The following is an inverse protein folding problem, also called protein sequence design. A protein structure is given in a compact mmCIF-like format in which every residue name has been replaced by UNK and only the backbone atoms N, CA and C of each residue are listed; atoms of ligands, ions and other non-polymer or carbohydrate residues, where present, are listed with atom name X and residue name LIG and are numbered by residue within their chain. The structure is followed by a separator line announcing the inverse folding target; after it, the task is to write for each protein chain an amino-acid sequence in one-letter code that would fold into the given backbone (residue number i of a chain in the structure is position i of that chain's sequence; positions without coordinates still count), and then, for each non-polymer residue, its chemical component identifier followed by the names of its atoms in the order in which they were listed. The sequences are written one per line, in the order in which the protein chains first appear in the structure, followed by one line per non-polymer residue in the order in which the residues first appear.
data_IF_560821193952
#
_entry.id   IF_560821193952
#
_cell.length_a   1.000
_cell.length_b   1.000
_cell.length_c   1.000
_cell.angle_alpha   90.00
_cell.angle_beta   90.00
_cell.angle_gamma   90.00
#
_symmetry.space_group_name_H-M   'P 1'
#
loop_
_entity.id
_entity.type
_entity.pdbx_description
1 polymer ?
#
# COMPACT_ATOMS: atom_id res chain seq x y z
N UNK A 1 -3.90 19.12 -12.21
CA UNK A 1 -4.09 18.05 -10.56
C UNK A 1 -4.69 18.95 -9.84
N UNK A 2 -4.68 20.18 -9.42
CA UNK A 2 -4.95 21.17 -8.76
C UNK A 2 -6.78 21.76 -8.90
N UNK A 3 -7.10 21.75 -9.81
CA UNK A 3 -8.52 21.88 -10.16
C UNK A 3 -9.45 20.64 -9.83
N UNK A 4 -9.06 19.31 -10.05
CA UNK A 4 -9.17 17.82 -9.97
C UNK A 4 -9.18 17.86 -8.35
N UNK A 5 -8.16 18.25 -7.63
CA UNK A 5 -8.22 18.16 -6.08
C UNK A 5 -8.83 18.96 -5.79
N UNK A 6 -9.38 20.10 -6.04
CA UNK A 6 -10.49 21.11 -5.35
C UNK A 6 -11.86 20.90 -6.08
N UNK A 7 -12.57 19.86 -7.01
CA UNK A 7 -13.59 19.22 -7.51
C UNK A 7 -14.26 18.54 -6.50
N UNK A 8 -12.93 17.80 -5.65
CA UNK A 8 -13.74 16.86 -4.96
C UNK A 8 -14.52 17.42 -3.51
N UNK A 9 -15.15 16.73 -2.18
CA UNK A 9 -15.62 17.25 -0.97
C UNK A 9 -14.67 17.51 -0.16
N UNK A 10 -14.21 18.86 0.54
CA UNK A 10 -13.38 18.96 1.65
C UNK A 10 -12.93 17.79 2.57
N UNK A 11 -13.83 16.81 3.04
CA UNK A 11 -13.62 15.67 3.69
C UNK A 11 -12.80 14.70 2.78
N UNK A 12 -12.88 14.62 1.51
CA UNK A 12 -11.89 14.03 0.61
C UNK A 12 -10.46 14.34 0.10
N UNK A 13 -10.44 15.99 0.54
CA UNK A 13 -9.63 17.16 -0.07
C UNK A 13 -8.55 16.84 1.66
N UNK A 14 -9.27 16.94 2.65
CA UNK A 14 -8.56 16.86 3.38
C UNK A 14 -7.87 15.46 3.96
N UNK A 15 -8.22 13.85 3.60
CA UNK A 15 -7.45 13.12 4.14
C UNK A 15 -6.75 12.46 2.59
N UNK A 16 -6.58 13.26 1.56
CA UNK A 16 -5.78 13.69 1.02
C UNK A 16 -4.26 14.35 1.06
N UNK A 17 -4.37 15.43 1.96
CA UNK A 17 -3.74 16.41 3.01
C UNK A 17 -3.21 15.79 3.86
N UNK A 18 -3.91 15.28 4.55
CA UNK A 18 -3.75 14.06 5.83
C UNK A 18 -2.63 12.71 5.27
N UNK A 19 -2.89 12.39 3.69
CA UNK A 19 -1.90 10.77 3.83
C UNK A 19 -0.68 11.92 3.42
N UNK A 20 -0.44 12.92 2.87
CA UNK A 20 0.84 13.64 2.63
C UNK A 20 1.66 14.12 3.85
N UNK A 21 0.83 14.62 5.28
CA UNK A 21 1.69 14.72 5.82
C UNK A 21 1.68 13.85 6.99
N UNK A 22 1.31 12.65 6.94
CA UNK A 22 1.02 11.71 7.35
C UNK A 22 2.51 10.91 6.81
N UNK A 23 2.50 10.65 5.56
CA UNK A 23 3.95 9.86 4.91
C UNK A 23 4.99 11.08 5.17
N UNK A 24 4.68 12.42 4.83
CA UNK A 24 6.19 13.41 5.61
C UNK A 24 6.13 12.86 7.44
N UNK A 25 5.86 12.50 8.69
CA UNK A 25 5.95 12.46 9.38
C UNK A 25 6.44 10.90 9.92
N UNK A 26 5.80 10.08 9.13
CA UNK A 26 6.52 8.67 8.55
C UNK A 26 8.00 8.87 8.80
N UNK A 27 8.27 9.19 7.05
CA UNK A 27 9.27 8.82 6.45
C UNK A 27 10.62 9.93 6.62
N UNK A 28 10.40 11.20 7.52
CA UNK A 28 11.32 11.66 8.06
C UNK A 28 12.41 10.98 9.54
N UNK A 29 11.30 9.95 10.00
CA UNK A 29 12.04 9.00 10.96
C UNK A 29 12.54 7.75 10.84
N UNK A 30 11.35 7.24 10.29
CA UNK A 30 11.53 5.23 9.75
C UNK A 30 12.88 4.92 9.70
N UNK A 31 13.02 5.94 8.43
CA UNK A 31 14.72 5.66 7.49
C UNK A 31 15.67 5.10 8.60
N UNK A 32 15.97 6.38 9.58
CA UNK A 32 17.30 6.74 10.36
C UNK A 32 16.40 6.33 11.74
N UNK A 33 15.57 5.58 12.09
CA UNK A 33 15.75 4.72 12.85
C UNK A 33 16.64 3.78 13.49
N UNK A 34 16.58 2.84 12.46
CA UNK A 34 18.03 1.95 12.57
C UNK A 34 19.41 1.90 12.78
N UNK A 35 19.32 3.47 11.99
CA UNK A 35 21.13 4.04 12.55
C UNK A 35 21.05 4.53 14.11
N UNK A 36 19.87 5.21 14.30
CA UNK A 36 19.81 5.59 15.67
C UNK A 36 20.27 4.49 16.71
N UNK A 37 19.31 3.36 16.77
CA UNK A 37 19.35 2.65 17.45
C UNK A 37 20.48 1.35 17.21
N UNK A 38 21.45 1.56 16.24
CA UNK A 38 22.77 0.88 15.80
C UNK A 38 23.86 1.79 16.79
N UNK A 39 23.87 2.74 16.43
CA UNK A 39 25.07 4.34 16.32
C UNK A 39 24.88 4.66 17.48
N UNK A 40 23.63 5.05 18.11
CA UNK A 40 23.15 5.78 19.10
C UNK A 40 23.32 5.21 20.85
N UNK A 41 22.46 4.05 20.37
CA UNK A 41 22.01 3.53 21.46
C UNK A 41 22.78 1.98 21.98
N UNK A 42 23.71 1.53 20.92
CA UNK A 42 24.47 0.79 20.59
C UNK A 42 24.07 -0.68 20.72
N UNK A 43 22.24 -0.99 20.37
CA UNK A 43 22.03 -1.89 20.21
C UNK A 43 22.57 -3.12 19.40
N UNK A 44 22.20 -3.95 19.57
CA UNK A 44 22.80 -5.40 18.73
C UNK A 44 21.83 -5.50 17.42
N UNK A 45 22.26 -6.13 16.11
CA UNK A 45 21.65 -6.50 15.35
C UNK A 45 20.47 -6.76 15.41
N UNK A 46 20.52 -7.93 16.28
CA UNK A 46 18.87 -8.95 16.58
C UNK A 46 17.92 -7.58 16.92
N UNK A 47 18.39 -6.77 18.31
CA UNK A 47 17.44 -6.03 18.51
C UNK A 47 16.74 -4.50 18.16
N UNK A 48 17.63 -4.40 17.21
CA UNK A 48 17.26 -3.32 15.82
C UNK A 48 16.05 -3.75 15.20
N UNK A 49 16.29 -4.88 14.35
CA UNK A 49 15.59 -5.94 13.84
C UNK A 49 14.66 -6.25 14.43
N UNK A 50 14.24 -6.69 15.88
CA UNK A 50 13.06 -7.27 16.52
C UNK A 50 12.39 -5.56 16.85
N UNK A 51 12.68 -4.53 16.60
CA UNK A 51 12.24 -3.29 17.09
C UNK A 51 11.45 -3.02 15.69
N UNK A 52 12.15 -2.77 14.60
CA UNK A 52 11.52 -2.76 13.26
C UNK A 52 10.57 -3.84 12.92
N UNK A 53 10.53 -5.24 13.12
CA UNK A 53 9.84 -6.39 12.64
C UNK A 53 8.61 -6.00 13.56
N UNK A 54 8.47 -5.63 15.01
CA UNK A 54 7.37 -5.56 15.84
C UNK A 54 6.58 -4.49 15.33
N UNK A 55 7.37 -3.48 14.47
CA UNK A 55 6.33 -2.10 14.01
C UNK A 55 5.51 -3.05 12.91
N UNK A 56 6.28 -3.54 12.01
CA UNK A 56 6.10 -4.45 10.80
C UNK A 56 4.39 -5.37 11.08
N UNK A 57 5.08 -5.90 12.01
CA UNK A 57 4.21 -7.32 12.39
C UNK A 57 2.87 -6.58 13.34
N UNK A 58 3.13 -5.60 13.57
CA UNK A 58 1.68 -4.97 14.65
C UNK A 58 0.89 -4.15 13.03
N UNK A 59 1.28 -3.71 12.39
CA UNK A 59 1.01 -3.34 11.14
C UNK A 59 -0.06 -4.26 10.22
N UNK A 60 0.60 -5.76 9.75
CA UNK A 60 0.63 -5.87 8.41
C UNK A 60 -0.50 -7.26 9.44
N UNK A 61 0.01 -7.33 10.59
CA UNK A 61 -1.18 -8.53 11.26
C UNK A 61 -2.60 -8.29 11.55
N UNK A 62 -2.42 -6.58 12.09
CA UNK A 62 -3.67 -6.12 12.89
C UNK A 62 -4.42 -4.94 11.84
N UNK A 63 -4.22 -5.19 10.15
CA UNK A 63 -5.22 -4.49 9.01
C UNK A 63 -6.19 -4.85 9.24
N UNK A 64 -6.67 -6.57 9.26
CA UNK A 64 -7.48 -6.68 9.63
C UNK A 64 -8.86 -6.13 10.72
N UNK A 65 -7.84 -6.25 11.50
CA UNK A 65 -8.75 -5.83 12.85
C UNK A 65 -9.10 -4.38 12.66
N UNK A 66 -8.32 -3.55 12.15
CA UNK A 66 -8.24 -2.18 12.18
C UNK A 66 -9.38 -1.65 11.14
N UNK A 67 -9.34 -2.56 9.35
CA UNK A 67 -10.17 -2.58 9.39
C UNK A 67 -12.10 -2.96 9.20
N UNK A 68 -12.39 -3.57 10.17
CA UNK A 68 -13.12 -4.55 11.29
C UNK A 68 -13.68 -2.92 12.08
N UNK A 69 -12.93 -2.65 12.94
CA UNK A 69 -13.26 -1.77 14.21
C UNK A 69 -13.61 -0.57 13.12
N UNK A 70 -12.88 -0.02 11.93
CA UNK A 70 -13.48 1.29 11.24
C UNK A 70 -14.93 0.96 10.69
N UNK A 71 -15.30 -0.28 9.84
CA UNK A 71 -16.99 -0.56 9.40
C UNK A 71 -17.61 -0.60 10.84
N UNK A 72 -16.81 -1.01 11.86
CA UNK A 72 -18.19 -0.85 13.20
C UNK A 72 -18.38 -0.15 13.96
N UNK A 73 -17.29 1.20 14.15
CA UNK A 73 -17.11 1.87 14.75
C UNK A 73 -17.08 3.42 13.82
N UNK A 74 -17.54 3.36 12.66
CA UNK A 74 -16.99 4.08 11.70
C UNK A 74 -16.11 4.82 11.36
N UNK A 75 -16.07 5.14 10.01
CA UNK A 75 -14.27 5.58 10.05
C UNK A 75 -13.65 6.77 10.53
N UNK A 76 -14.58 7.89 11.21
CA UNK A 76 -13.53 9.43 11.61
C UNK A 76 -13.33 8.66 12.90
N UNK A 77 -13.71 7.98 14.28
CA UNK A 77 -12.90 7.67 15.29
C UNK A 77 -11.74 7.02 15.19
N UNK A 78 -11.97 5.92 14.00
CA UNK A 78 -10.55 4.93 14.05
C UNK A 78 -9.38 5.13 13.26
N UNK A 79 -9.57 6.40 12.25
CA UNK A 79 -8.90 7.58 11.75
C UNK A 79 -8.09 8.17 12.72
N UNK A 80 -9.08 8.83 13.80
CA UNK A 80 -8.42 9.80 15.15
C UNK A 80 -7.56 9.18 15.65
N UNK A 81 -7.91 7.64 16.64
CA UNK A 81 -7.49 7.07 16.96
C UNK A 81 -6.13 6.63 16.59
N UNK A 82 -5.97 6.20 15.39
CA UNK A 82 -5.05 6.28 14.15
C UNK A 82 -3.85 7.44 14.65
N UNK A 83 -4.16 8.08 14.49
CA UNK A 83 -3.34 9.55 14.07
C UNK A 83 -2.80 9.89 15.77
N UNK A 84 -3.60 9.65 16.87
CA UNK A 84 -3.37 9.80 18.32
C UNK A 84 -1.90 8.74 18.73
N UNK A 85 -2.93 7.55 18.13
CA UNK A 85 -2.13 6.97 18.52
C UNK A 85 -0.13 6.60 17.97
N UNK A 86 -0.10 7.30 16.77
CA UNK A 86 1.14 7.59 16.09
C UNK A 86 1.92 8.82 16.90
N UNK A 87 0.68 10.05 17.26
CA UNK A 87 1.18 10.70 18.15
C UNK A 87 1.88 10.59 19.22
N UNK A 88 1.51 9.82 20.38
CA UNK A 88 1.90 9.19 21.29
C UNK A 88 3.37 8.03 20.33
N UNK A 89 3.06 7.13 19.70
CA UNK A 89 4.50 6.24 19.39
C UNK A 89 5.56 6.98 19.19
N UNK A 90 5.67 7.96 18.11
CA UNK A 90 6.85 8.67 17.54
C UNK A 90 7.08 9.53 18.66
N UNK A 91 6.37 10.13 19.49
CA UNK A 91 6.92 10.89 20.86
C UNK A 91 8.02 9.84 21.98
N UNK A 92 6.69 9.05 21.90
CA UNK A 92 7.75 7.66 22.46
C UNK A 92 9.03 7.49 22.36
N UNK A 93 9.21 7.05 20.79
CA UNK A 93 10.64 6.71 19.90
C UNK A 93 11.46 7.78 20.57
N UNK A 94 11.52 8.85 20.62
CA UNK A 94 12.18 10.18 21.20
C UNK A 94 12.82 9.99 22.43
N UNK A 95 12.39 9.37 23.60
CA UNK A 95 12.23 9.57 24.92
C UNK A 95 12.94 8.04 25.21
N UNK A 96 12.77 7.10 24.77
CA UNK A 96 12.80 5.73 25.56
C UNK A 96 13.91 4.96 24.97
N UNK A 97 15.11 4.48 25.52
CA UNK A 97 16.26 3.97 25.36
C UNK A 97 16.23 2.21 25.56
N UNK A 98 15.40 1.90 26.16
CA UNK A 98 15.33 0.46 26.74
C UNK A 98 14.58 -0.39 25.50
N UNK A 99 14.73 -1.64 25.20
CA UNK A 99 14.37 -2.78 24.50
C UNK A 99 13.39 -2.99 24.78
N UNK A 100 12.40 -3.03 25.84
CA UNK A 100 10.73 -3.39 26.22
C UNK A 100 10.07 -1.80 25.71
N UNK A 101 10.18 -0.65 26.42
CA UNK A 101 9.45 0.61 25.54
C UNK A 101 9.78 0.78 23.99
N UNK A 102 10.86 0.61 23.58
CA UNK A 102 11.10 0.16 22.28
C UNK A 102 9.75 -0.20 21.49
N UNK A 103 10.12 -1.47 21.57
CA UNK A 103 9.21 -2.44 21.14
C UNK A 103 7.54 -2.33 21.06
N UNK A 104 6.84 -1.29 22.72
CA UNK A 104 5.85 -0.82 22.81
C UNK A 104 5.62 0.11 21.79
N UNK A 105 6.64 0.60 21.87
CA UNK A 105 6.82 2.53 21.28
C UNK A 105 6.13 1.77 19.54
N UNK A 106 7.20 0.90 18.93
CA UNK A 106 6.80 0.23 17.67
C UNK A 106 5.61 -0.20 17.13
N UNK A 107 5.70 -0.89 18.41
CA UNK A 107 3.90 -1.81 18.40
C UNK A 107 2.77 -0.64 18.08
N UNK A 108 2.85 0.47 18.91
CA UNK A 108 2.43 1.45 18.56
C UNK A 108 1.81 2.16 17.70
N UNK A 109 3.02 2.35 16.93
CA UNK A 109 2.95 2.98 15.90
C UNK A 109 2.87 1.95 14.21
N UNK A 110 3.15 0.85 14.55
CA UNK A 110 2.15 -0.55 13.41
C UNK A 110 0.93 -0.50 13.75
N UNK A 111 0.54 -0.49 15.09
CA UNK A 111 -1.05 -0.49 15.26
C UNK A 111 -2.16 0.49 14.38
N UNK A 112 -1.11 1.71 15.14
CA UNK A 112 -1.92 3.02 14.49
C UNK A 112 -2.04 3.36 12.98
N UNK A 113 -1.19 2.46 12.17
CA UNK A 113 -0.96 2.79 11.11
C UNK A 113 -2.48 1.07 10.41
N UNK A 114 -2.55 0.18 11.02
CA UNK A 114 -3.34 -0.69 10.69
C UNK A 114 -4.32 0.26 11.20
N UNK A 115 -4.78 0.38 11.84
CA UNK A 115 -6.18 1.54 12.21
C UNK A 115 -5.88 2.35 11.03
N UNK A 116 -5.61 3.58 10.91
CA UNK A 116 -5.71 4.43 9.64
C UNK A 116 -5.88 3.91 8.02
N UNK A 117 -5.21 3.23 7.98
CA UNK A 117 -5.02 2.76 6.46
C UNK A 117 -6.19 2.30 5.85
N UNK A 118 -6.92 1.63 6.46
CA UNK A 118 -8.07 0.35 6.06
C UNK A 118 -9.28 1.79 6.02
N UNK A 119 -9.32 2.66 7.35
CA UNK A 119 -10.08 3.37 7.57
C UNK A 119 -10.50 4.45 6.64
N UNK A 120 -9.09 5.21 6.29
CA UNK A 120 -8.70 6.48 5.10
C UNK A 120 -9.41 5.79 3.95
N UNK A 121 -8.90 5.02 3.59
CA UNK A 121 -9.33 4.47 2.18
C UNK A 121 -10.95 4.04 1.79
N UNK A 122 -11.18 3.75 2.81
CA UNK A 122 -12.95 3.09 3.01
C UNK A 122 -13.61 4.61 2.78
N UNK A 123 -13.29 5.89 3.62
CA UNK A 123 -13.88 6.75 3.65
C UNK A 123 -13.75 7.79 2.00
N UNK A 124 -12.22 7.81 1.82
CA UNK A 124 -11.78 8.20 0.41
C UNK A 124 -13.13 7.42 -0.92
N UNK A 125 -13.23 5.95 -0.52
CA UNK A 125 -13.98 5.30 -1.80
C UNK A 125 -15.29 5.85 -1.57
N UNK A 126 -15.52 5.97 -0.20
CA UNK A 126 -17.45 6.57 0.14
C UNK A 126 -17.43 8.15 -0.41
N UNK A 127 -16.44 9.07 -0.05
CA UNK A 127 -16.81 10.17 -0.93
C UNK A 127 -16.70 10.80 -1.94
N UNK A 128 -15.95 9.75 -2.62
CA UNK A 128 -15.52 10.08 -4.33
C UNK A 128 -16.73 9.45 -5.18
N UNK A 129 -17.99 8.67 -4.43
CA UNK A 129 -18.36 7.75 -5.29
C UNK A 129 -18.28 7.61 -6.74
N UNK A 130 -18.91 7.93 -7.82
CA UNK A 130 -18.06 7.32 -9.14
C UNK A 130 -17.10 7.73 -9.36
N UNK A 131 -16.32 8.62 -8.96
CA UNK A 131 -14.83 9.09 -9.27
C UNK A 131 -13.33 8.24 -8.40
N UNK A 132 -13.70 7.07 -8.21
CA UNK A 132 -12.98 6.53 -6.77
C UNK A 132 -11.26 6.74 -7.57
N UNK A 133 -11.93 5.83 -8.72
CA UNK A 133 -10.11 6.01 -9.74
C UNK A 133 -9.21 6.95 -9.59
N UNK A 134 -10.30 8.16 -9.67
CA UNK A 134 -9.67 9.22 -9.83
C UNK A 134 -8.83 9.71 -8.73
N UNK A 135 -9.63 10.09 -7.25
CA UNK A 135 -9.66 9.94 -6.13
C UNK A 135 -8.50 8.94 -5.38
N UNK A 136 -8.51 8.30 -5.87
CA UNK A 136 -7.20 6.74 -5.50
C UNK A 136 -6.00 7.32 -6.21
N UNK A 137 -5.75 7.81 -7.46
CA UNK A 137 -5.08 8.54 -8.46
C UNK A 137 -4.16 9.56 -7.86
N UNK A 138 -4.97 10.48 -7.14
CA UNK A 138 -4.80 11.37 -6.49
C UNK A 138 -4.32 11.63 -4.90
N UNK A 139 -4.82 10.78 -4.30
CA UNK A 139 -4.52 9.90 -3.36
C UNK A 139 -3.00 9.52 -3.16
N UNK A 140 -2.51 8.58 -4.49
CA UNK A 140 -1.11 8.04 -4.30
C UNK A 140 -0.60 9.44 -4.77
N UNK A 141 -0.56 10.21 -5.86
CA UNK A 141 0.16 11.66 -5.94
C UNK A 141 0.88 12.01 -4.42
N UNK A 142 0.01 12.83 -3.72
CA UNK A 142 -0.12 12.78 -2.22
C UNK A 142 0.83 12.04 -1.30
N UNK A 143 0.70 10.68 -1.60
CA UNK A 143 1.25 10.12 -0.48
C UNK A 143 2.88 9.13 -1.07
N UNK A 144 2.97 9.73 -2.61
CA UNK A 144 4.10 9.67 -2.81
C UNK A 144 4.95 10.74 -2.71
N UNK A 145 4.27 12.24 -2.99
CA UNK A 145 5.10 13.59 -2.17
C UNK A 145 5.33 13.13 -1.15
N UNK A 146 4.69 12.76 -0.32
CA UNK A 146 4.99 12.51 1.42
C UNK A 146 6.41 11.98 1.34
N UNK A 147 6.57 10.82 0.72
CA UNK A 147 7.67 9.58 0.70
C UNK A 147 8.85 10.33 0.13
N UNK A 148 8.51 11.07 -0.72
CA UNK A 148 9.67 11.67 -1.00
C UNK A 148 10.88 13.31 -0.37
N UNK A 149 9.43 14.09 0.12
CA UNK A 149 9.95 14.57 0.92
C UNK A 149 10.28 14.76 2.27
N UNK A 150 9.57 13.42 2.83
CA UNK A 150 9.66 13.13 4.19
C UNK A 150 11.24 12.66 4.83
N UNK A 151 12.51 12.01 3.89
CA UNK A 151 13.28 11.82 4.06
C UNK A 151 14.11 13.10 4.82
N UNK A 152 14.06 14.02 3.53
CA UNK A 152 14.90 15.15 3.21
C UNK A 152 14.85 16.20 4.70
N UNK A 153 13.62 16.27 4.83
CA UNK A 153 12.97 16.61 6.11
C UNK A 153 13.87 16.40 7.24
N UNK A 154 14.01 14.98 7.56
CA UNK A 154 14.37 13.66 8.64
C UNK A 154 15.65 14.05 8.41
N UNK A 155 16.42 14.12 7.30
CA UNK A 155 17.97 14.56 7.52
C UNK A 155 18.28 15.83 7.92
N UNK A 156 17.60 16.94 7.00
CA UNK A 156 17.58 18.28 8.00
C UNK A 156 17.52 18.63 9.47
N UNK A 157 16.47 18.03 9.98
CA UNK A 157 16.53 18.02 11.32
C UNK A 157 17.79 16.46 12.37
N UNK A 158 17.66 16.15 11.34
CA UNK A 158 18.86 14.88 12.21
C UNK A 158 20.17 15.16 12.07
N UNK A 159 20.54 16.53 11.37
CA UNK A 159 21.67 17.17 11.84
C UNK A 159 21.95 17.84 12.89
N UNK A 160 20.78 18.27 13.63
CA UNK A 160 20.44 18.94 14.71
C UNK A 160 20.49 17.93 16.34
N UNK A 161 19.21 16.74 16.57
CA UNK A 161 19.09 15.96 17.31
C UNK A 161 18.16 14.66 16.56
N UNK A 162 18.14 13.49 16.66
CA UNK A 162 17.22 12.36 16.64
C UNK A 162 15.53 13.10 17.27
N UNK A 163 15.67 13.08 19.01
CA UNK A 163 14.78 13.53 19.62
C UNK A 163 13.94 14.81 18.67
N UNK A 164 14.78 15.73 18.29
CA UNK A 164 13.58 16.77 17.33
C UNK A 164 12.93 15.86 16.05
N UNK A 165 13.76 15.27 15.68
CA UNK A 165 12.75 14.46 14.52
C UNK A 165 11.25 13.75 14.90
N UNK A 166 11.58 13.13 16.37
CA UNK A 166 10.29 12.30 16.77
C UNK A 166 9.87 13.53 17.27
N UNK A 167 10.04 14.63 18.19
CA UNK A 167 9.11 15.94 18.43
C UNK A 167 8.51 16.21 17.37
N UNK A 168 9.02 16.56 16.28
CA UNK A 168 8.23 17.43 14.88
C UNK A 168 7.58 15.73 14.51
N UNK A 169 7.79 14.69 14.05
CA UNK A 169 6.86 14.01 13.93
C UNK A 169 5.80 13.85 14.31
N UNK A 170 5.84 13.33 15.56
CA UNK A 170 4.49 13.29 16.58
C UNK A 170 3.66 14.76 16.65
N UNK A 171 4.09 16.29 16.59
CA UNK A 171 3.80 17.54 16.46
C UNK A 171 2.73 17.50 15.13
N UNK A 172 3.50 16.96 14.11
CA UNK A 172 2.22 16.36 13.05
C UNK A 172 1.28 15.81 13.03
N UNK A 173 1.66 14.37 14.01
CA UNK A 173 0.52 13.56 13.93
C UNK A 173 -0.76 14.64 14.92
N UNK A 174 -0.25 15.07 15.85
CA UNK A 174 -0.56 15.37 16.84
C UNK A 174 -1.93 16.84 16.35
N UNK A 175 -1.24 17.59 15.68
CA UNK A 175 -2.13 18.57 15.01
C UNK A 175 -2.93 18.12 13.43
N UNK A 176 -2.66 17.09 13.08
CA UNK A 176 -3.74 16.23 12.43
C UNK A 176 -5.05 15.76 12.98
N UNK A 177 -4.64 15.00 14.27
CA UNK A 177 -5.68 14.42 15.12
C UNK A 177 -6.42 15.65 15.58
N UNK A 178 -6.15 16.75 15.99
CA UNK A 178 -6.75 18.43 16.21
C UNK A 178 -7.65 18.38 14.76
N UNK A 179 -6.85 18.69 13.91
CA UNK A 179 -7.41 18.72 12.42
C UNK A 179 -8.76 17.82 12.01
N UNK A 180 -8.27 16.73 12.21
CA UNK A 180 -9.33 15.88 11.82
C UNK A 180 -10.94 15.70 13.04
N UNK A 181 -10.47 15.92 14.31
CA UNK A 181 -11.61 16.16 15.55
C UNK A 181 -12.24 17.51 14.85
N UNK A 182 -11.97 18.35 14.37
CA UNK A 182 -12.45 19.49 14.05
C UNK A 182 -13.24 19.61 12.54
N UNK A 183 -12.72 19.11 11.53
CA UNK A 183 -12.88 19.39 9.70
C UNK A 183 -13.28 17.90 9.55
N UNK A 184 -13.13 16.51 10.32
CA UNK A 184 -13.87 15.63 9.82
C UNK A 184 -14.86 15.09 10.24
N UNK A 185 -15.92 14.55 8.83
CA UNK A 185 -17.38 14.69 9.19
C UNK A 185 -17.32 13.18 9.50
N UNK A 186 -18.53 13.04 10.49
CA UNK A 186 -19.09 11.73 10.92
C UNK A 186 -19.32 10.98 9.81
N UNK A 187 -18.99 9.72 9.28
CA UNK A 187 -18.80 8.60 7.80
C UNK A 187 -18.89 7.78 8.83
N UNK A 188 -20.17 6.75 8.65
CA UNK A 188 -20.42 5.51 8.85
C UNK A 188 -20.94 4.72 7.64
N UNK A 189 -21.10 3.38 7.78
CA UNK A 189 -21.44 1.84 6.73
C UNK A 189 -22.98 2.40 7.25
N UNK A 190 -23.86 2.20 5.84
CA UNK A 190 -25.43 2.39 6.08
C UNK A 190 -25.72 1.73 6.30
N UNK A 191 -25.32 1.03 7.40
CA UNK A 191 -25.75 -0.14 8.13
C UNK A 191 -25.14 -0.61 9.44
N UNK A 192 -25.97 -0.78 10.34
CA UNK A 192 -25.04 -1.23 11.45
C UNK A 192 -24.89 -2.62 11.81
N UNK A 193 -23.54 -2.72 11.90
CA UNK A 193 -22.66 -4.31 11.91
C UNK A 193 -23.26 -5.08 13.25
N UNK A 194 -24.65 -5.99 13.29
CA UNK A 194 -24.99 -6.83 14.43
C UNK A 194 -24.33 -8.00 14.11
N UNK A 195 -23.36 -7.98 14.99
CA UNK A 195 -22.67 -9.79 14.78
C UNK A 195 -21.47 -10.00 15.44
N UNK A 196 -20.99 -11.06 15.28
CA UNK A 196 -19.55 -11.43 16.21
C UNK A 196 -18.49 -10.75 15.02
N UNK A 197 -17.23 -10.06 14.98
CA UNK A 197 -16.09 -10.03 14.33
C UNK A 197 -15.39 -11.06 13.53
N UNK A 198 -16.01 -12.21 14.03
CA UNK A 198 -15.17 -13.72 13.07
C UNK A 198 -16.45 -13.73 12.20
N UNK A 199 -17.66 -13.97 12.72
CA UNK A 199 -18.68 -13.74 10.75
C UNK A 199 -18.54 -12.83 10.38
N UNK A 200 -17.83 -11.18 10.60
CA UNK A 200 -17.61 -10.62 9.46
C UNK A 200 -16.16 -10.93 8.38
N UNK A 201 -15.57 -11.43 9.37
CA UNK A 201 -14.17 -11.74 8.82
C UNK A 201 -14.38 -13.30 7.92
N UNK A 202 -15.03 -14.24 8.43
CA UNK A 202 -15.51 -15.38 7.15
C UNK A 202 -16.21 -15.10 6.32
N UNK A 203 -16.63 -14.16 6.49
CA UNK A 203 -17.84 -13.61 5.06
C UNK A 203 -16.92 -13.05 4.41
N UNK A 204 -16.25 -12.07 4.55
CA UNK A 204 -15.32 -11.55 3.61
C UNK A 204 -14.15 -12.46 3.40
N UNK A 205 -13.82 -13.79 3.93
CA UNK A 205 -13.14 -14.66 3.34
C UNK A 205 -14.00 -15.74 2.63
N UNK A 206 -14.82 -15.65 2.71
CA UNK A 206 -15.74 -16.45 1.87
C UNK A 206 -16.17 -15.72 0.53
N UNK A 207 -16.06 -14.59 0.60
CA UNK A 207 -16.43 -13.82 -0.97
C UNK A 207 -14.78 -14.43 -1.80
N UNK A 208 -15.81 -15.45 -2.95
CA UNK A 208 -14.78 -15.81 -3.77
C UNK A 208 -14.39 -15.05 -4.36
N UNK A 209 -14.77 -13.89 -5.44
CA UNK A 209 -14.33 -13.26 -6.00
C UNK A 209 -13.42 -12.26 -5.42
N UNK A 210 -13.40 -12.06 -3.88
CA UNK A 210 -12.75 -10.62 -3.61
C UNK A 210 -11.52 -11.45 -3.55
N UNK A 211 -11.59 -12.46 -2.86
CA UNK A 211 -10.42 -13.65 -2.24
C UNK A 211 -9.65 -14.00 -3.40
N UNK A 212 -9.94 -14.17 -4.33
CA UNK A 212 -9.36 -15.13 -5.77
C UNK A 212 -8.54 -13.58 -6.67
N UNK A 213 -9.40 -12.43 -6.29
CA UNK A 213 -8.51 -10.73 -6.29
C UNK A 213 -7.52 -10.78 -5.85
N UNK A 214 -7.75 -10.93 -4.53
CA UNK A 214 -6.71 -10.42 -3.42
C UNK A 214 -5.07 -10.88 -3.73
N UNK A 215 -5.51 -12.51 -3.85
CA UNK A 215 -4.60 -13.38 -4.06
C UNK A 215 -3.90 -12.76 -5.83
N UNK A 216 -4.42 -12.92 -6.40
CA UNK A 216 -3.27 -12.73 -7.68
C UNK A 216 -3.10 -11.33 -7.38
N UNK A 217 -3.47 -10.31 -6.46
CA UNK A 217 -2.78 -9.47 -6.71
C UNK A 217 -1.53 -9.34 -5.23
N UNK A 218 -1.51 -10.70 -4.80
CA UNK A 218 0.13 -10.83 -4.21
C UNK A 218 1.10 -10.52 -5.34
N UNK A 219 1.42 -10.69 -6.29
CA UNK A 219 2.19 -10.33 -7.03
C UNK A 219 2.39 -9.19 -7.25
N UNK A 220 1.68 -8.01 -7.33
CA UNK A 220 1.84 -7.12 -7.40
C UNK A 220 2.86 -6.21 -6.32
N UNK A 221 2.47 -6.52 -5.09
CA UNK A 221 2.78 -6.16 -3.67
C UNK A 221 4.72 -6.79 -4.00
N UNK A 222 4.59 -7.95 -4.06
CA UNK A 222 6.02 -8.85 -4.19
C UNK A 222 6.86 -8.23 -4.90
N UNK A 223 6.58 -7.98 -6.32
CA UNK A 223 7.56 -7.11 -7.19
C UNK A 223 7.64 -5.83 -6.95
N UNK A 224 6.32 -4.80 -6.55
CA UNK A 224 6.76 -3.60 -5.94
C UNK A 224 7.81 -3.40 -4.95
N UNK A 225 7.88 -4.16 -4.07
CA UNK A 225 8.82 -4.35 -2.55
C UNK A 225 10.32 -4.64 -3.00
N UNK A 226 10.59 -5.58 -4.54
CA UNK A 226 12.22 -5.21 -4.77
C UNK A 226 12.71 -4.03 -4.77
N UNK A 227 12.26 -2.97 -5.30
CA UNK A 227 13.06 -1.32 -4.94
C UNK A 227 14.07 -1.59 -3.82
N UNK A 228 13.11 -2.17 -2.67
CA UNK A 228 13.32 -1.87 -1.43
C UNK A 228 14.47 -3.66 -1.14
N UNK A 229 14.43 -4.72 -1.85
CA UNK A 229 14.93 -5.64 -1.72
C UNK A 229 16.10 -6.51 -2.67
N UNK A 230 15.49 -6.57 -3.91
CA UNK A 230 16.89 -7.17 -4.68
C UNK A 230 17.30 -6.35 -5.51
N UNK A 231 16.76 -4.98 -5.99
CA UNK A 231 17.40 -4.07 -6.74
C UNK A 231 18.50 -3.18 -5.88
N UNK A 232 18.92 -2.84 -4.44
CA UNK A 232 19.63 -2.48 -3.40
C UNK A 232 20.49 -4.06 -3.30
N UNK A 233 20.44 -4.81 -3.21
CA UNK A 233 21.34 -6.05 -3.45
C UNK A 233 22.41 -6.14 -4.41
N UNK A 234 21.38 -6.17 -5.56
CA UNK A 234 22.16 -6.24 -7.07
C UNK A 234 23.21 -5.14 -7.45
N UNK A 235 22.76 -4.03 -6.88
CA UNK A 235 23.93 -2.61 -6.93
C UNK A 235 24.90 -2.60 -5.82
N UNK A 236 24.47 -2.35 -4.49
CA UNK A 236 25.57 -2.57 -3.19
C UNK A 236 26.55 -1.26 -2.83
N UNK A 237 25.89 0.04 -3.92
CA UNK A 237 26.10 1.16 -3.55
C UNK A 237 24.61 2.28 -3.05
N UNK A 238 25.14 2.69 -2.34
CA UNK A 238 23.70 3.53 -1.52
C UNK A 238 23.59 4.88 -2.31
N UNK A 239 24.77 5.43 -2.86
CA UNK A 239 23.89 6.66 -3.98
C UNK A 239 23.06 6.26 -5.48
N UNK A 240 23.13 4.78 -5.78
CA UNK A 240 22.64 4.37 -6.63
C UNK A 240 21.10 3.75 -5.89
N UNK A 241 21.03 3.54 -4.95
CA UNK A 241 20.04 2.93 -4.34
C UNK A 241 19.11 4.27 -4.12
N UNK A 242 19.81 5.56 -3.27
CA UNK A 242 19.03 6.46 -3.10
C UNK A 242 18.46 7.14 -4.69
N UNK A 243 19.16 6.98 -5.65
CA UNK A 243 18.47 7.77 -6.98
C UNK A 243 17.42 6.89 -7.63
N UNK A 244 17.48 5.05 -7.38
CA UNK A 244 15.99 4.42 -7.33
C UNK A 244 15.22 5.14 -6.64
N UNK A 245 14.65 5.40 -5.66
CA UNK A 245 13.76 6.03 -4.74
C UNK A 245 13.54 7.39 -5.52
N UNK A 246 14.07 8.25 -5.73
CA UNK A 246 14.25 9.57 -6.40
C UNK A 246 13.11 9.18 -7.70
N UNK A 247 13.70 8.60 -8.65
CA UNK A 247 13.92 8.21 -9.45
C UNK A 247 12.31 7.51 -9.78
N UNK A 248 11.54 6.64 -8.77
CA UNK A 248 10.67 6.30 -8.86
C UNK A 248 9.53 7.43 -8.14
N UNK A 249 9.99 7.85 -7.32
CA UNK A 249 8.87 8.94 -6.44
C UNK A 249 8.45 10.31 -7.79
N UNK A 250 9.65 10.75 -8.57
CA UNK A 250 9.39 11.37 -9.44
C UNK A 250 8.57 10.74 -10.80
N UNK A 251 8.82 9.65 -11.21
CA UNK A 251 7.77 8.58 -12.05
C UNK A 251 6.58 8.88 -11.63
N UNK A 252 6.12 8.56 -10.42
CA UNK A 252 5.02 8.36 -9.82
C UNK A 252 4.45 10.17 -9.79
N UNK A 253 4.89 10.62 -9.14
CA UNK A 253 4.32 11.79 -9.01
C UNK A 253 3.84 12.65 -10.39
N UNK A 254 4.41 12.54 -11.19
CA UNK A 254 4.80 13.13 -12.76
C UNK A 254 3.59 12.25 -13.55
N UNK A 255 3.73 10.98 -13.43
CA UNK A 255 3.12 9.80 -14.09
C UNK A 255 1.61 10.09 -14.17
N UNK A 256 1.51 10.13 -12.30
CA UNK A 256 -0.07 9.32 -12.14
C UNK A 256 -1.46 9.69 -12.50
N UNK A 257 -1.39 11.06 -12.91
CA UNK A 257 -2.42 11.54 -13.46
C UNK A 257 -2.70 11.42 -14.93
N UNK A 258 -2.03 11.17 -15.66
CA UNK A 258 -1.72 11.13 -16.86
C UNK A 258 -2.13 9.62 -17.67
N UNK A 259 -1.07 8.79 -16.74
CA UNK A 259 -1.35 7.30 -17.28
C UNK A 259 -2.51 7.07 -16.49
N UNK A 260 -3.26 7.23 -15.40
CA UNK A 260 -4.51 6.81 -14.63
C UNK A 260 -5.45 7.36 -15.69
N UNK A 261 -6.07 8.88 -16.32
CA UNK A 261 -6.70 8.86 -17.56
C UNK A 261 -6.26 8.87 -18.71
N UNK A 262 -5.55 8.09 -19.06
CA UNK A 262 -5.26 7.51 -20.48
C UNK A 262 -5.40 6.29 -20.50
N UNK A 263 -5.74 5.41 -19.42
CA UNK A 263 -5.74 4.02 -18.98
C UNK A 263 -7.48 4.09 -19.04
N UNK A 264 -7.96 5.06 -18.38
CA UNK A 264 -9.61 5.33 -18.02
C UNK A 264 -10.25 5.24 -19.05
N UNK A 265 -9.10 5.89 -20.15
CA UNK A 265 -10.45 6.19 -21.47
C UNK A 265 -10.24 4.95 -22.57
N UNK A 266 -9.72 4.06 -22.35
CA UNK A 266 -9.09 3.11 -23.32
C UNK A 266 -9.20 1.42 -22.79
N UNK A 267 -9.06 1.34 -21.41
CA UNK A 267 -9.20 -0.04 -20.90
C UNK A 267 -10.07 -0.57 -19.57
N UNK A 268 -10.65 -1.19 -19.40
CA UNK A 268 -11.68 -1.35 -18.44
C UNK A 268 -10.29 -1.40 -16.65
N UNK A 269 -11.16 -1.99 -15.76
CA UNK A 269 -10.34 -2.12 -14.10
C UNK A 269 -9.41 -3.42 -14.62
N UNK A 270 -9.81 -4.63 -15.35
CA UNK A 270 -9.19 -5.52 -15.15
C UNK A 270 -8.31 -5.97 -15.80
N UNK A 271 -8.29 -5.28 -17.05
CA UNK A 271 -7.10 -4.88 -18.18
C UNK A 271 -6.34 -3.75 -17.92
N UNK A 272 -6.41 -3.03 -17.64
CA UNK A 272 -5.23 -1.94 -16.33
C UNK A 272 -4.53 -2.61 -15.79
N UNK A 273 -4.90 -3.19 -14.62
CA UNK A 273 -4.49 -4.28 -13.47
C UNK A 273 -3.53 -5.35 -14.19
N UNK A 274 -4.04 -6.11 -15.34
CA UNK A 274 -3.30 -6.91 -15.81
C UNK A 274 -2.20 -6.59 -17.03
N UNK A 275 -2.30 -5.49 -17.37
CA UNK A 275 -1.18 -4.39 -17.79
C UNK A 275 -0.16 -3.89 -17.26
N UNK A 276 -0.69 -3.38 -15.83
CA UNK A 276 0.39 -2.79 -14.69
C UNK A 276 0.97 -4.02 -14.21
N UNK A 277 0.72 -5.46 -14.04
CA UNK A 277 0.94 -6.95 -13.67
C UNK A 277 1.97 -7.32 -14.70
N UNK A 278 1.59 -7.03 -15.89
CA UNK A 278 3.19 -7.30 -16.93
C UNK A 278 3.94 -6.19 -17.16
N UNK A 279 3.80 -5.10 -17.23
CA UNK A 279 4.81 -4.38 -17.26
C UNK A 279 5.62 -4.39 -15.88
N UNK A 280 5.14 -4.36 -14.58
CA UNK A 280 5.78 -5.00 -13.45
C UNK A 280 6.61 -5.95 -13.63
N UNK A 281 6.61 -7.11 -14.29
CA UNK A 281 7.02 -8.75 -14.31
C UNK A 281 8.19 -7.79 -15.61
N UNK A 282 8.17 -6.97 -16.75
CA UNK A 282 8.15 -7.26 -17.99
C UNK A 282 9.73 -5.95 -17.26
N UNK A 283 9.81 -5.49 -16.15
CA UNK A 283 11.10 -4.56 -15.41
C UNK A 283 12.01 -5.12 -15.59
N UNK A 284 11.78 -7.01 -14.88
CA UNK A 284 13.02 -7.31 -14.41
C UNK A 284 13.79 -8.53 -15.46
N UNK A 285 12.97 -8.26 -16.97
CA UNK A 285 13.55 -9.29 -18.09
C UNK A 285 15.38 -8.49 -18.50
N UNK A 286 15.28 -7.11 -18.12
CA UNK A 286 16.30 -6.49 -18.95
C UNK A 286 17.45 -6.79 -18.08
N UNK A 287 17.30 -7.17 -16.59
CA UNK A 287 18.36 -7.31 -15.47
C UNK A 287 18.86 -9.09 -15.95
N UNK A 288 17.78 -10.21 -16.44
CA UNK A 288 18.54 -11.47 -16.60
C UNK A 288 19.34 -11.82 -17.41
N UNK A 289 20.13 -10.97 -18.43
CA UNK A 289 21.44 -11.33 -18.70
C UNK A 289 22.52 -11.04 -18.30
N UNK A 290 22.49 -10.05 -17.11
CA UNK A 290 23.52 -10.05 -15.77
C UNK A 290 23.63 -10.88 -15.15
N UNK A 291 22.69 -11.70 -14.69
CA UNK A 291 22.16 -12.61 -13.87
C UNK A 291 23.45 -13.81 -14.26
N UNK A 292 22.70 -13.97 -15.82
CA UNK A 292 23.23 -15.37 -16.42
C UNK A 292 24.90 -15.25 -16.09
N UNK A 293 25.27 -14.03 -16.80
CA UNK A 293 26.59 -13.93 -17.10
C UNK A 293 27.22 -13.51 -15.68
N UNK A 294 26.67 -13.64 -14.23
CA UNK A 294 27.03 -13.15 -13.09
C UNK A 294 28.10 -11.72 -12.80
N UNK A 295 27.36 -10.66 -13.53
CA UNK A 295 28.03 -9.49 -13.84
C UNK A 295 27.33 -8.94 -12.90
N UNK A 296 27.46 -7.51 -12.56
CA UNK A 296 27.47 -6.94 -11.90
C UNK A 296 26.11 -5.97 -12.64
N UNK A 297 25.00 -5.36 -12.02
CA UNK A 297 24.04 -4.95 -12.45
C UNK A 297 24.28 -3.40 -13.07
N UNK A 298 24.09 -2.43 -14.66
CA UNK A 298 24.87 -1.42 -14.12
C UNK A 298 23.17 -0.78 -13.69
N UNK A 299 23.90 0.36 -12.71
CA UNK A 299 22.73 1.77 -12.57
C UNK A 299 21.59 1.87 -13.41
N UNK A 300 22.08 2.02 -14.58
CA UNK A 300 21.37 2.53 -15.86
C UNK A 300 20.20 1.57 -15.81
N UNK A 301 20.78 0.11 -15.82
CA UNK A 301 19.69 -1.26 -15.99
C UNK A 301 18.79 -0.87 -14.46
N UNK A 302 19.36 -0.79 -13.42
CA UNK A 302 18.78 -0.80 -12.27
C UNK A 302 17.23 0.32 -12.55
N UNK A 303 17.66 1.61 -13.06
CA UNK A 303 16.87 2.70 -13.09
C UNK A 303 15.73 2.32 -13.96
N UNK A 304 16.33 1.93 -15.22
CA UNK A 304 15.51 1.65 -16.13
C UNK A 304 14.61 0.06 -15.30
N UNK A 305 14.54 -0.62 -14.69
CA UNK A 305 13.59 -1.36 -13.78
C UNK A 305 12.81 -0.67 -12.87
N UNK A 306 13.41 0.44 -12.09
CA UNK A 306 12.83 1.19 -11.50
C UNK A 306 11.36 2.07 -12.46
N UNK A 307 12.34 2.53 -13.11
CA UNK A 307 11.09 2.89 -13.97
C UNK A 307 10.00 2.38 -14.59
N UNK A 308 10.16 1.11 -14.74
CA UNK A 308 8.95 0.12 -15.66
C UNK A 308 8.12 -0.35 -14.65
N UNK A 309 9.03 -0.34 -13.50
CA UNK A 309 7.65 -1.27 -12.26
C UNK A 309 6.85 -0.02 -11.37
N UNK A 310 7.78 1.12 -11.23
CA UNK A 310 7.00 2.20 -10.87
C UNK A 310 5.95 2.54 -12.10
N UNK A 311 6.15 2.60 -13.07
CA UNK A 311 4.74 2.93 -14.37
C UNK A 311 3.72 1.75 -14.40
N UNK A 312 4.51 0.12 -14.08
CA UNK A 312 3.42 -0.76 -13.83
C UNK A 312 2.00 -0.44 -12.58
N UNK A 313 3.14 0.17 -11.28
CA UNK A 313 2.24 0.33 -10.20
C UNK A 313 1.59 1.62 -10.31
N UNK A 314 1.84 2.60 -10.65
CA UNK A 314 0.58 3.64 -11.27
C UNK A 314 -0.25 3.29 -12.13
N UNK A 315 0.40 2.69 -13.33
CA UNK A 315 -0.93 1.95 -13.76
C UNK A 315 -2.22 1.02 -12.91
N UNK A 316 -1.87 0.29 -12.68
CA UNK A 316 -2.27 -0.59 -11.50
C UNK A 316 -2.82 -0.14 -10.08
N UNK A 317 -2.85 0.68 -9.44
CA UNK A 317 -2.94 1.00 -7.68
C UNK A 317 -4.25 1.91 -7.66
N UNK A 318 -4.89 2.65 -8.78
CA UNK A 318 -5.98 3.61 -8.69
C UNK A 318 -6.62 2.54 -8.80
N UNK A 319 -7.06 1.27 -10.17
CA UNK A 319 -8.01 0.40 -10.66
C UNK A 319 -8.29 -0.54 -9.65
N UNK A 320 -7.26 -1.40 -8.83
CA UNK A 320 -6.91 -1.88 -8.01
C UNK A 320 -7.98 -1.75 -6.49
N UNK A 321 -7.33 -0.59 -6.38
CA UNK A 321 -8.46 0.23 -5.29
C UNK A 321 -9.89 0.51 -5.33
N UNK A 322 -9.85 0.78 -6.73
CA UNK A 322 -11.47 0.55 -7.27
C UNK A 322 -12.23 -0.68 -7.02
N UNK A 323 -10.98 -1.61 -7.57
CA UNK A 323 -11.67 -3.03 -7.92
C UNK A 323 -12.19 -3.82 -6.31
N UNK A 324 -11.26 -3.50 -5.30
CA UNK A 324 -11.27 -3.90 -3.99
C UNK A 324 -12.73 -3.26 -3.24
N UNK A 325 -13.27 -1.81 -3.48
CA UNK A 325 -14.31 -1.41 -3.08
C UNK A 325 -15.96 -1.94 -3.83
N UNK A 326 -15.62 -2.28 -4.87
CA UNK A 326 -16.84 -2.78 -5.94
C UNK A 326 -16.70 -4.62 -5.52
N UNK A 327 -15.64 -5.20 -5.39
CA UNK A 327 -15.75 -6.81 -5.22
C UNK A 327 -16.44 -6.41 -3.56
N UNK A 328 -16.41 -5.72 -2.38
CA UNK A 328 -16.99 -5.68 -1.15
C UNK A 328 -18.81 -5.51 -1.48
N UNK A 329 -18.92 -5.00 -2.57
CA UNK A 329 -20.42 -4.46 -2.74
C UNK A 329 -21.09 -3.31 -2.05
N UNK A 330 -19.94 -2.77 -1.65
CA UNK A 330 -20.37 -1.27 -0.53
C UNK A 330 -20.74 -1.77 0.66
N UNK A 331 -20.23 -2.69 1.09
CA UNK A 331 -20.48 -3.23 2.45
C UNK A 331 -19.09 -3.79 3.14
N UNK A 332 -18.40 -3.18 3.82
CA UNK A 332 -17.63 -3.86 5.44
C UNK A 332 -16.40 -3.18 4.39
N UNK A 333 -16.58 -2.20 3.19
CA UNK A 333 -15.09 -1.59 2.96
C UNK A 333 -14.32 -1.45 3.38
N UNK A 334 -14.01 -1.42 4.70
CA UNK A 334 -12.42 -1.01 5.54
C UNK A 334 -12.17 -2.55 5.80
N UNK A 335 -12.73 -3.63 6.24
CA UNK A 335 -12.54 -4.87 6.48
C UNK A 335 -12.16 -5.90 5.24
N UNK A 336 -12.61 -5.21 3.97
CA UNK A 336 -12.34 -5.43 2.86
C UNK A 336 -10.20 -5.27 2.60
N UNK A 337 -10.40 -3.98 2.87
CA UNK A 337 -9.08 -3.47 2.50
C UNK A 337 -8.07 -3.93 3.50
N UNK A 338 -8.99 -4.38 4.78
CA UNK A 338 -7.62 -4.46 6.39
C UNK A 338 -7.32 -6.51 5.46
N UNK A 339 -8.71 -7.41 5.35
CA UNK A 339 -8.36 -8.49 4.50
C UNK A 339 -6.90 -8.37 3.73
N UNK A 340 -7.42 -7.37 2.47
CA UNK A 340 -6.77 -7.30 1.56
C UNK A 340 -4.75 -6.75 1.72
N UNK A 341 -4.64 -6.12 2.61
CA UNK A 341 -3.22 -5.27 2.90
C UNK A 341 -2.84 -6.90 3.78
N UNK A 342 -3.83 -7.72 5.09
CA UNK A 342 -3.08 -8.70 5.51
C UNK A 342 -2.45 -9.88 4.33
N UNK A 343 -3.25 -9.82 3.63
CA UNK A 343 -3.21 -11.33 2.32
C UNK A 343 -1.86 -10.72 1.40
N UNK A 344 -1.84 -8.96 1.39
CA UNK A 344 -0.68 -8.90 0.65
C UNK A 344 0.90 -8.57 1.24
N UNK A 345 0.35 -8.39 3.09
CA UNK A 345 1.13 -8.35 3.55
C UNK A 345 2.11 -9.37 3.83
N UNK A 346 1.57 -10.78 3.99
CA UNK A 346 1.66 -12.35 4.03
C UNK A 346 2.77 -12.67 2.72
N UNK A 347 2.12 -11.91 1.62
CA UNK A 347 2.52 -12.04 0.17
C UNK A 347 3.81 -12.20 -0.10
N UNK A 348 3.75 -10.38 0.23
CA UNK A 348 5.18 -9.39 0.22
C UNK A 348 6.20 -10.71 1.55
N UNK A 349 6.07 -11.21 2.49
CA UNK A 349 6.83 -11.43 3.58
C UNK A 349 7.31 -12.72 2.76
N UNK A 350 6.89 -13.94 2.45
CA UNK A 350 6.95 -15.13 2.00
C UNK A 350 7.56 -14.59 0.74
N UNK A 351 7.43 -13.72 -0.60
CA UNK A 351 7.48 -13.24 -2.07
C UNK A 351 9.08 -12.99 -1.48
N UNK A 352 9.51 -12.08 -0.16
CA UNK A 352 11.17 -12.03 -0.18
C UNK A 352 11.86 -12.78 0.25
N UNK A 353 11.56 -14.17 1.14
CA UNK A 353 12.37 -14.45 0.95
C UNK A 353 12.49 -15.74 -0.09
N UNK A 354 11.19 -15.96 -0.82
CA UNK A 354 11.75 -16.72 -2.08
C UNK A 354 12.70 -15.73 -2.24
N UNK A 355 12.30 -15.04 -2.92
CA UNK A 355 13.32 -14.08 -3.77
C UNK A 355 14.71 -13.71 -2.99
N UNK A 356 14.87 -13.78 -2.25
CA UNK A 356 16.24 -13.99 -1.53
C UNK A 356 16.81 -15.80 -1.42
N UNK A 357 16.01 -16.68 -1.26
CA UNK A 357 16.98 -17.72 -1.52
C UNK A 357 16.64 -17.94 -2.81
N UNK A 358 16.18 -17.27 -4.06
CA UNK A 358 16.45 -17.35 -5.63
C UNK A 358 17.99 -16.72 -5.74
N UNK A 359 18.10 -15.32 -5.15
CA UNK A 359 19.22 -14.59 -5.38
C UNK A 359 20.11 -15.45 -4.93
N UNK A 360 20.53 -16.36 -3.86
CA UNK A 360 21.16 -17.28 -3.08
C UNK A 360 21.71 -18.15 -3.78
N UNK A 361 20.82 -18.55 -4.89
CA UNK A 361 21.04 -19.75 -5.53
C UNK A 361 21.58 -19.49 -7.38
N UNK A 362 21.16 -17.67 -7.60
CA UNK A 362 21.59 -16.98 -8.56
C UNK A 362 21.02 -15.94 -8.97
N UNK A 363 21.64 -14.52 -9.19
CA UNK A 363 20.37 -13.90 -9.58
C UNK A 363 19.46 -13.36 -10.92
N UNK A 364 19.87 -14.81 -12.06
CA UNK A 364 19.22 -14.70 -12.91
C UNK A 364 17.90 -15.24 -12.74
N UNK A 365 18.06 -16.30 -11.50
CA UNK A 365 16.78 -17.42 -11.06
C UNK A 365 16.00 -16.23 -10.57
N UNK A 366 16.47 -14.90 -9.77
CA UNK A 366 15.59 -14.66 -8.93
C UNK A 366 14.71 -13.62 -10.24
N UNK A 367 15.83 -12.94 -11.05
CA UNK A 367 15.08 -12.33 -12.10
C UNK A 367 13.92 -12.87 -13.21
N UNK A 368 14.35 -14.14 -13.48
CA UNK A 368 13.54 -14.55 -13.77
C UNK A 368 12.40 -15.02 -13.34
N UNK A 369 12.22 -15.44 -11.94
CA UNK A 369 11.05 -15.54 -11.39
C UNK A 369 10.09 -14.54 -10.94
N UNK A 370 10.51 -13.62 -10.57
CA UNK A 370 10.02 -11.86 -10.64
C UNK A 370 9.21 -11.60 -12.11
N UNK A 371 10.12 -11.63 -13.01
CA UNK A 371 9.12 -11.77 -14.15
C UNK A 371 8.08 -12.75 -14.62
N UNK A 372 8.05 -13.88 -14.27
CA UNK A 372 7.29 -15.04 -13.73
C UNK A 372 6.12 -14.76 -13.41
N UNK A 373 6.29 -13.52 -11.87
CA UNK A 373 5.71 -13.62 -11.34
C UNK A 373 4.46 -12.33 -11.68
N UNK A 374 5.11 -11.76 -12.22
CA UNK A 374 4.24 -10.35 -12.97
C UNK A 374 3.29 -10.90 -14.32
N UNK A 375 3.64 -11.73 -14.88
CA UNK A 375 3.12 -12.54 -16.16
C UNK A 375 1.97 -13.52 -15.06
N UNK A 376 2.05 -14.21 -14.54
CA UNK A 376 1.18 -15.04 -13.88
C UNK A 376 0.25 -14.45 -13.35
N UNK A 377 0.51 -12.96 -12.40
CA UNK A 377 -0.17 -12.46 -12.37
C UNK A 377 -1.35 -11.45 -12.72
N UNK A 378 -0.75 -10.78 -14.05
CA UNK A 378 -1.63 -10.31 -15.00
C UNK A 378 -2.74 -11.69 -15.70
N UNK A 379 -2.04 -12.74 -16.13
CA UNK A 379 -2.89 -13.80 -16.46
C UNK A 379 -3.76 -13.89 -15.81
N UNK A 380 -3.65 -14.48 -14.05
CA UNK A 380 -4.96 -14.61 -13.36
C UNK A 380 -6.18 -13.05 -12.99
N UNK A 381 -5.16 -12.14 -13.35
CA UNK A 381 -6.12 -11.11 -13.54
C UNK A 381 -6.98 -10.54 -14.56
N UNK A 382 -6.43 -11.74 -15.67
CA UNK A 382 -7.61 -10.96 -17.10
C UNK A 382 -8.04 -12.88 -16.88
N UNK A 383 -8.30 -13.82 -16.10
CA UNK A 383 -8.79 -14.97 -16.00
C UNK A 383 -9.96 -14.48 -14.89
N UNK A 384 -10.09 -13.70 -14.36
CA UNK A 384 -11.07 -13.18 -13.25
C UNK A 384 -11.97 -12.02 -13.88
N UNK A 385 -12.22 -12.28 -15.41
CA UNK A 385 -12.97 -11.01 -15.84
C UNK A 385 -14.01 -10.63 -15.05
N UNK A 386 -14.35 -10.00 -14.55
CA UNK A 386 -15.43 -9.33 -14.18
C UNK A 386 -16.09 -8.34 -14.73
N UNK A 387 -17.55 -8.25 -15.25
CA UNK A 387 -18.09 -7.24 -15.81
C UNK A 387 -18.85 -6.67 -15.08
N UNK A 388 -19.00 -5.42 -15.06
CA UNK A 388 -20.36 -4.35 -14.27
C UNK A 388 -21.86 -4.42 -14.94
N UNK A 389 -21.76 -5.55 -14.70
CA UNK A 389 -23.49 -5.72 -14.55
C UNK A 389 -24.30 -4.33 -14.59
N UNK A 390 -25.28 -4.18 -15.44
CA UNK A 390 -26.09 -3.62 -15.80
C UNK A 390 -27.10 -3.11 -14.07
N UNK A 391 -26.72 -3.78 -13.42
CA UNK A 391 -27.27 -3.89 -11.81
C UNK A 391 -25.95 -3.29 -10.75
N UNK A 392 -24.83 -2.73 -11.06
CA UNK A 392 -24.19 -2.54 -10.20
C UNK A 392 -23.14 -3.69 -9.36
N UNK A 393 -23.72 -4.79 -9.77
CA UNK A 393 -22.89 -6.06 -9.27
C UNK A 393 -22.02 -7.03 -9.90
N UNK A 394 -20.98 -7.35 -9.73
CA UNK A 394 -19.76 -7.46 -10.68
C UNK A 394 -20.01 -9.22 -10.51
N UNK A 395 -19.75 -9.83 -11.59
CA UNK A 395 -20.27 -11.30 -12.39
C UNK A 395 -18.71 -11.97 -12.47
N UNK A 396 -18.43 -12.74 -12.29
CA UNK A 396 -17.47 -13.32 -12.84
C UNK A 396 -17.85 -14.44 -14.02
N UNK A 397 -17.02 -13.39 -15.09
CA UNK A 397 -17.81 -14.14 -16.46
C UNK A 397 -17.02 -15.87 -16.84
N UNK A 398 -17.87 -16.35 -17.31
CA UNK A 398 -17.82 -18.37 -17.09
C UNK A 398 -18.38 -18.97 -16.87
N UNK A 399 -19.64 -18.66 -16.65
CA UNK A 399 -20.93 -19.76 -16.43
C UNK A 399 -21.67 -19.41 -18.02
N UNK A 400 -22.04 -20.08 -18.38
CA UNK A 400 -22.80 -20.13 -19.51
C UNK A 400 -24.40 -20.24 -18.66
N UNK A 401 -25.21 -18.97 -19.02
CA UNK A 401 -26.84 -18.93 -19.29
C UNK A 401 -27.14 -20.26 -18.89
N UNK A 402 -27.84 -21.32 -18.20
CA UNK A 402 -28.79 -22.07 -18.22
C UNK A 402 -29.80 -20.88 -18.54
N UNK A 403 -30.18 -21.10 -19.48
CA UNK A 403 -32.00 -20.92 -20.29
C UNK A 403 -32.75 -22.15 -19.55
N UNK A 404 -33.20 -21.82 -18.77
CA UNK A 404 -34.46 -22.59 -18.41
C UNK A 404 -35.32 -22.18 -19.40
N UNK A 405 -35.24 -22.99 -20.51
CA UNK A 405 -36.54 -23.19 -21.45
C UNK A 405 -37.67 -24.32 -20.56
N UNK A 406 -38.57 -22.96 -19.75
CA UNK A 406 -39.82 -23.40 -19.56
C UNK A 406 -40.81 -22.20 -20.20
N UNK A 407 -41.21 -21.82 -21.42
CA UNK A 407 -42.01 -21.43 -21.87
C UNK A 407 -42.95 -22.50 -22.91
N UNK A 408 -43.63 -23.43 -22.55
CA UNK A 408 -44.61 -24.00 -23.05
C UNK A 408 -45.93 -24.18 -23.14
N UNK A 409 -46.86 -23.50 -23.60
CA UNK A 409 -48.47 -23.75 -23.78
C UNK A 409 -49.06 -23.71 -22.51
N UNK A 410 -49.96 -23.06 -22.29
CA UNK A 410 -51.42 -23.21 -22.97
C UNK A 410 -52.10 -21.35 -22.78
#
# INVERSE_FOLDING_TARGET
MWRRFRSFDRSVQLLMVNQFAINVGFYMLMPYLAGHLSDRLFMAAWAVGLVLGMRSLSQQGLFLLGGTLADRLGYRPVIIAGCLLRTVGFGLLGFVDTLPALLVASALTGFAGALFNPAVRAYVAHGAGERRVEAFALFNVFYQAGILLGPLIGVALLAVDFRLVCMVAAGVFAALTLLQLSALPPCHNEKPQRGSVLADWRDVAANRPFRMFALAMVGSYVLSFQIYLALPLALGDDDAVSALFVVSALVALLGQMHVTDWARRRWTASQAIARGLALMGLAFVPLIPYGVAGAPVPVAAALACTVLLTLGTVLAYPFEMDTVVALSGGHRVATHYGFYNTVAGIGVATGNFAVGRLLDLGSAWAWTGLAFTGAAGAVAVRRLEWDRGTAGRYRLWGRPRRTSSTDTRL
#
